data_IF_752884946489
#
_entry.id   IF_752884946489
#
_cell.length_a   1.000
_cell.length_b   1.000
_cell.length_c   1.000
_cell.angle_alpha   90.00
_cell.angle_beta   90.00
_cell.angle_gamma   90.00
#
_symmetry.space_group_name_H-M   'P 1'
#
loop_
_entity.id
_entity.type
_entity.pdbx_description
1 polymer ?
#
# COMPACT_ATOMS: atom_id res chain seq x y z
N UNK A 1 -50.51 26.34 -42.89
CA UNK A 1 -51.05 26.32 -41.37
C UNK A 1 -50.09 25.69 -40.33
N UNK A 2 -49.46 26.17 -39.28
CA UNK A 2 -48.53 25.96 -38.39
C UNK A 2 -49.43 25.41 -37.48
N UNK A 3 -48.87 24.52 -36.68
CA UNK A 3 -49.26 24.22 -35.77
C UNK A 3 -48.66 24.72 -34.40
N UNK A 4 -49.16 25.06 -33.46
CA UNK A 4 -48.73 25.77 -32.57
C UNK A 4 -49.34 25.04 -30.99
N UNK A 5 -49.02 24.28 -30.34
CA UNK A 5 -49.58 24.18 -29.11
C UNK A 5 -49.09 23.69 -28.13
N UNK A 6 -48.75 23.97 -27.30
CA UNK A 6 -47.80 23.94 -26.17
C UNK A 6 -48.54 24.28 -24.54
N UNK A 7 -47.69 23.25 -23.83
CA UNK A 7 -48.12 23.29 -22.08
C UNK A 7 -48.76 22.64 -22.02
N UNK A 8 -48.46 21.90 -21.57
CA UNK A 8 -48.27 21.34 -19.34
C UNK A 8 -47.98 20.28 -18.82
N UNK A 9 -46.33 20.49 -18.48
CA UNK A 9 -45.57 20.83 -17.09
C UNK A 9 -46.52 19.77 -16.35
N UNK A 10 -46.06 18.78 -15.44
CA UNK A 10 -46.07 18.15 -14.30
C UNK A 10 -45.88 17.01 -13.63
N UNK A 11 -44.72 17.14 -12.51
CA UNK A 11 -44.40 15.92 -11.89
C UNK A 11 -43.21 15.08 -12.26
N UNK A 12 -42.53 15.03 -11.82
CA UNK A 12 -41.81 14.02 -10.73
C UNK A 12 -40.47 12.89 -11.21
N UNK A 13 -39.57 13.45 -10.85
CA UNK A 13 -38.21 12.63 -9.42
C UNK A 13 -37.31 12.45 -10.40
N UNK A 14 -36.75 12.91 -9.03
CA UNK A 14 -35.17 12.53 -9.43
C UNK A 14 -34.52 11.31 -9.43
N UNK A 15 -33.79 11.12 -10.67
CA UNK A 15 -33.25 10.14 -11.08
C UNK A 15 -32.12 9.90 -9.82
N UNK A 16 -32.43 9.07 -8.92
CA UNK A 16 -31.43 8.31 -8.40
C UNK A 16 -31.10 7.21 -9.23
N UNK A 17 -30.00 7.72 -10.13
CA UNK A 17 -29.19 6.08 -10.43
C UNK A 17 -29.04 4.75 -10.03
N UNK A 18 -30.10 4.26 -9.47
CA UNK A 18 -29.85 2.95 -8.67
C UNK A 18 -28.34 2.39 -9.32
N UNK A 19 -27.60 2.07 -8.36
CA UNK A 19 -26.29 0.93 -8.64
C UNK A 19 -26.89 -0.64 -8.59
N UNK A 20 -26.65 -0.98 -9.71
CA UNK A 20 -27.35 -2.62 -9.44
C UNK A 20 -27.06 -3.09 -8.19
N UNK A 21 -27.59 -3.94 -7.84
CA UNK A 21 -28.13 -4.99 -6.56
C UNK A 21 -26.35 -5.77 -6.42
N UNK A 22 -26.04 -6.07 -7.09
CA UNK A 22 -24.25 -6.53 -7.22
C UNK A 22 -23.76 -6.06 -6.95
N UNK A 23 -23.60 -4.52 -7.55
CA UNK A 23 -22.54 -3.33 -7.23
C UNK A 23 -22.71 -3.56 -5.85
N UNK A 24 -24.16 -3.12 -5.21
CA UNK A 24 -24.47 -2.93 -3.83
C UNK A 24 -24.13 -3.89 -2.44
N UNK A 25 -24.28 -5.78 -3.42
CA UNK A 25 -23.70 -6.47 -2.37
C UNK A 25 -22.60 -7.00 -2.53
N UNK A 26 -21.69 -6.23 -3.67
CA UNK A 26 -19.97 -5.87 -3.97
C UNK A 26 -19.37 -4.56 -2.31
N UNK A 27 -19.98 -3.85 -3.08
CA UNK A 27 -19.97 -2.89 -2.04
C UNK A 27 -20.00 -3.31 -0.62
N UNK A 28 -21.13 -3.97 0.13
CA UNK A 28 -21.56 -4.55 1.31
C UNK A 28 -20.60 -5.64 1.47
N UNK A 29 -19.61 -6.19 0.80
CA UNK A 29 -18.55 -7.62 1.17
C UNK A 29 -17.19 -6.47 1.48
N UNK A 30 -16.86 -5.57 0.48
CA UNK A 30 -15.96 -4.41 1.05
C UNK A 30 -16.20 -3.75 2.27
N UNK A 31 -16.79 -3.17 2.85
CA UNK A 31 -17.94 -2.77 3.58
C UNK A 31 -17.85 -3.20 5.43
N UNK A 32 -17.67 -4.61 4.90
CA UNK A 32 -17.78 -5.77 5.94
C UNK A 32 -16.17 -6.10 6.08
N UNK A 33 -15.38 -6.04 4.96
CA UNK A 33 -13.87 -6.25 5.28
C UNK A 33 -13.26 -4.78 5.91
N UNK A 34 -14.12 -3.71 5.79
CA UNK A 34 -13.20 -2.60 6.19
C UNK A 34 -13.55 -2.97 7.72
N UNK A 35 -14.90 -3.32 7.98
CA UNK A 35 -15.00 -3.76 9.71
C UNK A 35 -14.24 -4.74 10.15
N UNK A 36 -14.02 -5.72 9.42
CA UNK A 36 -13.20 -6.79 10.43
C UNK A 36 -11.79 -6.03 9.98
N UNK A 37 -11.26 -5.38 9.44
CA UNK A 37 -10.40 -4.97 9.93
C UNK A 37 -10.30 -3.67 11.48
N UNK A 38 -11.04 -2.98 11.55
CA UNK A 38 -11.30 -2.55 12.69
C UNK A 38 -10.96 -2.78 13.79
N UNK A 39 -11.99 -4.15 13.93
CA UNK A 39 -11.38 -5.23 14.85
C UNK A 39 -9.90 -5.91 15.23
N UNK A 40 -9.44 -5.86 14.12
CA UNK A 40 -8.21 -6.66 14.41
C UNK A 40 -7.16 -5.62 14.76
N UNK A 41 -7.40 -4.64 14.74
CA UNK A 41 -6.61 -3.33 15.53
C UNK A 41 -6.40 -3.44 16.39
N UNK A 42 -7.15 -3.94 17.52
CA UNK A 42 -7.99 -3.83 18.75
C UNK A 42 -7.60 -4.55 19.80
N UNK A 43 -6.50 -6.03 20.13
CA UNK A 43 -6.59 -6.93 20.57
C UNK A 43 -5.35 -6.54 21.30
N UNK A 44 -4.61 -6.11 21.77
CA UNK A 44 -3.80 -5.87 23.20
C UNK A 44 -4.00 -4.72 24.03
N UNK A 45 -3.98 -4.85 25.34
CA UNK A 45 -3.69 -3.99 25.89
C UNK A 45 -5.43 -4.08 27.27
N UNK A 46 -5.07 -4.68 27.91
CA UNK A 46 -5.76 -4.72 29.53
C UNK A 46 -4.76 -4.50 30.37
N UNK A 47 -4.65 -3.52 31.01
CA UNK A 47 -3.23 -3.41 32.22
C UNK A 47 -4.07 -3.09 33.20
N UNK A 48 -4.46 -3.46 34.71
CA UNK A 48 -5.22 -3.69 35.46
C UNK A 48 -4.55 -2.34 36.22
N UNK A 49 -5.90 -1.48 36.53
CA UNK A 49 -6.00 -0.93 37.64
C UNK A 49 -4.94 -0.87 38.73
N UNK A 50 -4.31 0.49 39.25
CA UNK A 50 -3.41 0.17 41.06
C UNK A 50 -2.82 1.30 41.26
N UNK A 51 -3.85 2.15 41.64
CA UNK A 51 -2.88 3.23 43.25
C UNK A 51 -1.67 3.95 42.69
N UNK A 52 -1.44 5.41 42.97
CA UNK A 52 -0.66 5.97 44.20
C UNK A 52 0.33 7.11 43.61
N UNK A 53 0.05 8.25 43.47
CA UNK A 53 0.74 9.47 43.77
C UNK A 53 2.26 10.13 43.76
N UNK A 54 2.15 11.09 43.00
CA UNK A 54 3.52 12.28 43.59
C UNK A 54 3.94 12.56 41.94
N UNK A 55 4.32 13.63 41.75
CA UNK A 55 4.82 14.72 40.51
C UNK A 55 6.17 15.00 40.31
N UNK A 56 6.65 13.91 39.09
CA UNK A 56 8.13 14.32 38.73
C UNK A 56 7.74 14.34 37.26
N UNK A 57 7.64 15.30 36.21
CA UNK A 57 7.79 15.40 35.49
C UNK A 57 9.37 15.52 34.66
N UNK A 58 9.53 14.65 34.11
CA UNK A 58 11.15 14.38 32.98
C UNK A 58 11.05 13.28 32.57
N UNK A 59 11.65 12.43 31.30
CA UNK A 59 11.95 11.24 30.88
C UNK A 59 10.99 10.85 30.66
N UNK A 60 10.42 10.56 28.83
CA UNK A 60 9.81 9.31 28.12
C UNK A 60 8.89 8.67 28.74
N UNK A 61 7.54 9.62 28.16
CA UNK A 61 6.27 8.78 27.72
C UNK A 61 5.63 9.16 26.42
N UNK A 62 7.00 8.23 25.69
CA UNK A 62 5.48 7.26 24.81
C UNK A 62 4.39 6.81 24.82
N UNK A 63 3.40 7.95 24.46
CA UNK A 63 2.01 7.33 24.59
C UNK A 63 0.87 7.67 23.73
N UNK A 64 0.80 6.53 23.28
CA UNK A 64 -0.73 6.90 22.62
C UNK A 64 -1.30 8.38 22.17
N UNK A 65 -1.51 8.34 20.86
CA UNK A 65 -1.94 10.03 20.40
C UNK A 65 -1.47 10.27 19.14
N UNK A 66 -0.22 9.30 19.35
CA UNK A 66 0.22 10.65 17.65
C UNK A 66 0.53 9.36 16.57
N UNK A 67 -0.37 9.01 16.28
CA UNK A 67 -0.90 8.18 14.87
C UNK A 67 -1.67 8.67 13.90
N UNK A 68 -2.21 9.72 14.17
CA UNK A 68 -3.84 10.40 13.18
C UNK A 68 -2.53 11.13 11.95
N UNK A 69 -2.25 10.94 10.91
CA UNK A 69 -1.61 11.45 10.22
C UNK A 69 -0.51 11.38 9.58
N UNK A 70 0.11 10.00 9.68
CA UNK A 70 1.05 9.88 8.69
C UNK A 70 0.96 9.59 7.18
N UNK A 71 1.01 10.63 6.48
CA UNK A 71 0.66 10.67 4.79
C UNK A 71 -0.28 9.98 4.43
N UNK A 72 -1.25 10.88 3.51
CA UNK A 72 -2.41 10.61 2.71
C UNK A 72 -3.13 9.59 3.08
N UNK A 73 -3.37 8.74 3.75
CA UNK A 73 -4.22 7.77 4.60
C UNK A 73 -4.19 6.44 4.09
N UNK A 74 -3.21 6.23 4.38
CA UNK A 74 -2.38 4.86 3.52
C UNK A 74 -2.09 4.12 5.19
N UNK A 75 -2.33 3.00 4.98
CA UNK A 75 -2.02 2.15 6.41
C UNK A 75 -0.22 1.46 6.61
N UNK A 76 0.03 1.57 7.80
CA UNK A 76 1.39 1.53 8.18
C UNK A 76 1.84 0.25 7.28
N UNK A 77 0.79 -0.72 7.35
CA UNK A 77 1.07 -1.95 6.36
C UNK A 77 1.43 -1.89 4.68
N UNK A 78 1.17 -1.21 4.21
CA UNK A 78 0.77 -0.41 2.79
C UNK A 78 2.28 0.09 2.73
N UNK A 79 2.49 0.84 3.66
CA UNK A 79 3.88 1.57 3.51
C UNK A 79 5.15 0.72 3.41
N UNK A 80 4.78 -0.12 4.97
CA UNK A 80 5.74 -1.52 4.79
C UNK A 80 5.91 -1.95 3.38
N UNK A 81 4.65 -2.60 3.03
CA UNK A 81 5.17 -3.43 2.01
C UNK A 81 5.89 -2.68 0.52
N UNK A 82 5.55 -1.51 0.44
CA UNK A 82 6.08 -0.68 -0.30
C UNK A 82 7.66 -0.45 -0.31
N UNK A 83 7.77 -0.02 0.83
CA UNK A 83 9.35 -0.14 1.26
C UNK A 83 9.84 -1.43 0.87
N UNK A 84 9.23 -2.61 1.61
CA UNK A 84 9.93 -4.15 1.02
C UNK A 84 9.85 -4.27 -0.56
N UNK A 85 9.48 -4.12 -1.71
CA UNK A 85 9.50 -3.88 -2.71
C UNK A 85 10.48 -2.67 -3.33
N UNK A 86 10.66 -1.62 -2.94
CA UNK A 86 11.53 -1.06 -3.33
C UNK A 86 12.88 -0.96 -3.07
N UNK A 87 13.15 -1.33 -1.62
CA UNK A 87 14.48 -1.79 -0.84
C UNK A 87 14.79 -3.34 -2.12
N UNK A 88 14.29 -3.86 -2.95
CA UNK A 88 14.23 -5.20 -3.67
C UNK A 88 14.30 -4.67 -5.42
N UNK A 89 14.35 -3.59 -5.32
CA UNK A 89 14.69 -3.05 -6.28
C UNK A 89 13.66 -2.57 -7.74
N UNK A 90 11.78 -3.24 -7.16
CA UNK A 90 11.14 -2.67 -7.68
C UNK A 90 10.79 -1.55 -8.15
N UNK A 91 10.47 -0.28 -8.85
CA UNK A 91 10.30 1.01 -8.89
C UNK A 91 9.32 1.59 -8.13
N UNK A 92 9.29 2.58 -7.91
CA UNK A 92 8.03 3.82 -6.82
C UNK A 92 7.03 3.40 -7.67
N UNK A 93 6.64 3.09 -8.98
CA UNK A 93 5.13 2.99 -10.08
C UNK A 93 4.93 1.88 -9.32
N UNK A 94 5.68 0.56 -9.87
CA UNK A 94 5.45 -1.03 -9.89
C UNK A 94 5.08 -1.32 -8.38
N UNK A 95 5.82 -0.71 -7.24
CA UNK A 95 5.74 -0.82 -5.98
C UNK A 95 4.14 -0.88 -5.83
N UNK A 96 3.64 0.63 -6.16
CA UNK A 96 2.35 1.36 -5.86
C UNK A 96 1.40 0.11 -6.64
N UNK A 97 1.76 0.00 -7.53
CA UNK A 97 0.94 -0.67 -8.95
C UNK A 97 0.31 -2.22 -7.43
N UNK A 98 1.57 -2.55 -7.23
CA UNK A 98 1.11 -4.17 -6.53
C UNK A 98 0.96 -4.21 -5.13
N UNK A 99 0.96 -3.03 -3.89
CA UNK A 99 0.63 -2.94 -3.02
C UNK A 99 -0.85 -2.16 -3.00
N UNK A 100 -1.55 -1.66 -4.28
CA UNK A 100 -2.62 -1.26 -4.26
C UNK A 100 -4.07 -2.16 -4.61
N UNK A 101 -3.35 -3.16 -5.57
CA UNK A 101 -3.76 -4.78 -5.83
C UNK A 101 -3.77 -5.65 -4.54
N UNK A 102 -2.89 -5.69 -3.89
CA UNK A 102 -3.31 -5.93 -2.27
C UNK A 102 -3.93 -5.95 -1.77
N UNK A 103 -3.92 -4.55 -1.95
CA UNK A 103 -4.81 -3.79 -1.07
C UNK A 103 -6.72 -4.29 -1.56
N UNK A 104 -6.76 -4.46 -2.26
CA UNK A 104 -7.96 -4.56 -3.10
C UNK A 104 -8.68 -6.04 -2.51
N UNK A 105 -7.41 -6.93 -2.58
CA UNK A 105 -7.57 -8.11 -2.06
C UNK A 105 -7.95 -8.29 -0.37
N UNK A 106 -7.02 -7.99 -0.02
CA UNK A 106 -7.20 -7.81 1.46
C UNK A 106 -7.88 -6.91 2.51
N UNK A 107 -8.24 -5.54 2.23
CA UNK A 107 -8.45 -4.54 2.10
C UNK A 107 -7.64 -3.27 2.18
N UNK A 108 -8.19 -1.72 2.47
CA UNK A 108 -7.05 -0.63 2.78
C UNK A 108 -5.87 -0.95 3.89
N UNK A 109 -6.29 -1.50 4.90
CA UNK A 109 -5.41 -2.04 5.81
C UNK A 109 -4.11 -2.90 5.18
N UNK A 110 -4.86 -3.82 4.11
CA UNK A 110 -3.81 -4.87 4.22
C UNK A 110 -3.60 -6.29 4.80
N UNK A 111 -4.41 -6.57 5.24
CA UNK A 111 -4.84 -7.77 6.28
C UNK A 111 -3.86 -9.44 5.58
N UNK A 112 -2.99 -9.24 6.61
CA UNK A 112 -1.95 -10.50 6.00
C UNK A 112 -2.54 -11.82 6.71
N UNK A 113 -3.63 -11.60 7.99
CA UNK A 113 -4.45 -12.90 8.05
C UNK A 113 -5.63 -13.52 7.44
N UNK A 114 -5.83 -12.58 6.26
CA UNK A 114 -7.13 -12.66 5.33
C UNK A 114 -7.36 -14.13 4.92
N UNK A 115 -8.42 -14.68 5.27
CA UNK A 115 -8.66 -16.01 4.98
C UNK A 115 -10.50 -15.66 3.82
N UNK A 116 -10.21 -16.03 2.69
CA UNK A 116 -11.08 -15.88 1.57
C UNK A 116 -11.57 -16.89 0.95
N UNK A 117 -12.21 -17.32 -0.18
CA UNK A 117 -13.06 -18.16 -0.91
C UNK A 117 -12.92 -19.13 0.01
N UNK A 118 -14.12 -19.17 0.93
CA UNK A 118 -14.52 -20.52 1.75
C UNK A 118 -13.36 -20.95 2.52
N UNK A 119 -12.26 -20.46 2.59
CA UNK A 119 -10.91 -20.84 3.10
C UNK A 119 -10.07 -21.28 1.87
N UNK A 120 -10.37 -21.22 0.93
CA UNK A 120 -9.39 -21.48 -0.40
C UNK A 120 -8.49 -20.36 -0.46
N UNK A 121 -8.42 -19.32 0.06
CA UNK A 121 -7.55 -18.04 0.18
C UNK A 121 -6.94 -17.68 0.85
N UNK A 122 -5.66 -17.10 0.97
CA UNK A 122 -5.07 -16.62 2.11
C UNK A 122 -4.15 -15.57 2.06
N UNK A 123 -3.97 -14.66 2.89
CA UNK A 123 -3.13 -13.54 2.90
C UNK A 123 -3.39 -12.54 2.52
N UNK A 124 -2.43 -11.03 2.20
CA UNK A 124 -3.25 -10.20 2.00
C UNK A 124 -2.83 -10.24 0.30
N UNK A 125 -2.08 -11.45 -0.27
CA UNK A 125 -2.16 -11.43 -1.67
C UNK A 125 -3.38 -12.52 -2.45
N UNK A 126 -4.33 -12.70 -0.89
CA UNK A 126 -5.18 -13.66 -1.46
C UNK A 126 -5.10 -15.14 -2.54
N UNK A 127 -3.76 -15.68 -2.04
CA UNK A 127 -3.49 -16.74 -2.64
C UNK A 127 -4.19 -17.92 -2.83
N UNK A 128 -4.85 -18.15 -3.79
CA UNK A 128 -5.91 -19.17 -3.87
C UNK A 128 -5.27 -20.97 -4.44
N UNK A 129 -5.91 -21.88 -4.22
CA UNK A 129 -5.60 -23.11 -4.62
C UNK A 129 -4.10 -23.82 -4.47
N UNK A 130 -3.36 -24.09 -6.24
CA UNK A 130 -2.15 -23.87 -6.67
C UNK A 130 -0.79 -23.07 -5.63
N UNK A 131 -1.46 -21.77 -5.98
CA UNK A 131 -0.47 -20.60 -5.15
C UNK A 131 -0.72 -20.75 -3.72
N UNK A 132 -1.94 -20.82 -2.79
CA UNK A 132 -1.73 -20.85 -1.57
C UNK A 132 -0.50 -21.76 -0.88
N UNK A 133 -0.94 -23.25 -1.52
CA UNK A 133 0.32 -24.07 -1.47
C UNK A 133 1.55 -23.80 -1.25
N UNK A 134 2.34 -23.16 -2.65
CA UNK A 134 3.71 -22.59 -3.06
C UNK A 134 4.09 -21.52 -1.84
N UNK A 135 2.87 -20.46 -1.80
CA UNK A 135 3.42 -19.99 -0.76
C UNK A 135 3.20 -20.27 0.93
N UNK A 136 2.64 -20.82 0.91
CA UNK A 136 2.55 -21.97 2.62
C UNK A 136 4.00 -22.59 2.57
N UNK A 137 4.30 -23.00 1.31
CA UNK A 137 5.88 -24.16 1.38
C UNK A 137 6.73 -22.87 1.38
N UNK A 138 6.86 -21.78 0.92
CA UNK A 138 7.60 -20.80 0.82
C UNK A 138 7.85 -20.32 1.98
N UNK A 139 7.07 -20.05 3.18
CA UNK A 139 6.94 -19.71 4.07
C UNK A 139 7.80 -20.85 4.75
N UNK A 140 7.13 -21.66 4.67
CA UNK A 140 7.67 -23.09 5.49
C UNK A 140 9.19 -23.34 5.74
N UNK A 141 9.74 -23.05 4.09
CA UNK A 141 11.20 -23.82 3.80
C UNK A 141 12.25 -22.63 4.16
N UNK A 142 11.92 -21.29 4.74
CA UNK A 142 12.41 -19.99 5.07
C UNK A 142 12.42 -20.25 6.36
N UNK A 143 11.44 -20.62 7.44
CA UNK A 143 10.99 -20.98 8.46
C UNK A 143 10.54 -19.61 9.44
N UNK A 144 9.81 -19.25 7.81
CA UNK A 144 9.09 -17.65 8.41
C UNK A 144 7.77 -18.01 8.72
N UNK A 145 7.11 -16.78 9.20
CA UNK A 145 5.88 -16.72 9.64
C UNK A 145 4.64 -16.64 8.65
N UNK A 146 4.38 -17.23 7.92
CA UNK A 146 2.95 -16.56 6.76
C UNK A 146 1.85 -15.98 7.17
N UNK A 147 2.01 -15.41 8.56
CA UNK A 147 1.30 -14.08 8.47
C UNK A 147 2.32 -13.02 8.30
N UNK A 148 3.24 -13.11 8.06
CA UNK A 148 4.29 -11.88 8.36
C UNK A 148 4.26 -11.04 7.17
N UNK A 149 4.04 -9.63 6.58
CA UNK A 149 4.02 -9.22 5.78
C UNK A 149 5.09 -9.48 4.62
N UNK A 150 6.44 -9.05 5.49
CA UNK A 150 7.54 -8.84 4.45
C UNK A 150 7.91 -10.75 4.04
N UNK A 151 7.56 -11.75 4.79
CA UNK A 151 7.22 -12.89 3.94
C UNK A 151 5.78 -13.24 3.20
N UNK A 152 5.41 -12.47 2.97
CA UNK A 152 4.43 -12.18 1.70
C UNK A 152 4.50 -11.40 0.56
N UNK A 153 5.55 -10.08 0.92
CA UNK A 153 5.80 -9.25 -0.03
C UNK A 153 7.16 -10.29 -0.56
N UNK A 154 7.88 -10.99 -0.21
CA UNK A 154 8.52 -11.88 -0.76
C UNK A 154 8.54 -12.93 -1.70
N UNK A 155 7.31 -13.51 -1.17
CA UNK A 155 6.74 -14.28 -1.91
C UNK A 155 5.82 -13.87 -3.40
N UNK A 156 5.52 -12.55 -3.07
CA UNK A 156 5.20 -11.98 -4.32
C UNK A 156 6.35 -11.37 -5.04
N UNK A 157 7.17 -11.37 -4.75
CA UNK A 157 8.70 -11.19 -5.50
C UNK A 157 8.99 -12.56 -6.27
N UNK A 158 9.13 -13.39 -5.61
CA UNK A 158 9.48 -15.27 -5.75
C UNK A 158 8.34 -15.16 -6.70
N UNK A 159 7.43 -15.43 -6.78
CA UNK A 159 6.11 -15.78 -7.54
C UNK A 159 6.51 -14.68 -9.13
N UNK A 160 6.40 -13.73 -8.81
CA UNK A 160 7.05 -13.12 -9.95
C UNK A 160 7.61 -13.26 -10.72
N UNK A 161 9.15 -13.55 -10.53
CA UNK A 161 10.23 -14.39 -10.62
C UNK A 161 10.51 -15.27 -11.30
N UNK A 162 8.93 -15.85 -11.00
CA UNK A 162 9.43 -17.91 -11.20
C UNK A 162 8.18 -17.88 -12.10
N UNK A 163 6.74 -18.56 -11.30
CA UNK A 163 5.89 -18.87 -12.15
C UNK A 163 4.69 -18.13 -12.44
N UNK A 164 5.17 -17.00 -12.23
CA UNK A 164 4.24 -15.38 -13.28
C UNK A 164 5.06 -14.90 -13.60
N UNK A 165 6.32 -15.06 -14.62
CA UNK A 165 7.29 -14.10 -15.24
C UNK A 165 6.84 -13.21 -16.00
N UNK A 166 5.63 -14.01 -16.73
CA UNK A 166 5.23 -13.06 -17.70
C UNK A 166 4.21 -12.11 -17.55
N UNK A 167 3.56 -12.61 -16.79
CA UNK A 167 3.11 -11.22 -16.06
C UNK A 167 3.62 -10.05 -15.31
N UNK A 168 4.85 -10.56 -14.47
CA UNK A 168 5.84 -9.64 -13.65
C UNK A 168 6.56 -8.41 -14.67
N UNK A 169 6.61 -9.48 -15.80
CA UNK A 169 7.21 -8.89 -17.18
C UNK A 169 6.30 -7.18 -17.51
N UNK A 170 5.17 -8.19 -17.74
CA UNK A 170 4.45 -7.14 -18.36
C UNK A 170 4.11 -5.75 -17.01
N UNK A 171 3.97 -6.12 -16.00
CA UNK A 171 3.68 -5.18 -15.33
C UNK A 171 5.08 -4.19 -15.17
N UNK A 172 6.19 -4.67 -15.18
CA UNK A 172 7.51 -4.19 -15.05
C UNK A 172 7.52 -3.18 -16.23
N UNK A 173 6.97 -2.89 -17.06
CA UNK A 173 6.80 -2.43 -18.22
C UNK A 173 5.84 -1.35 -18.75
N UNK A 174 4.93 -1.65 -17.74
CA UNK A 174 4.31 -0.43 -17.66
C UNK A 174 4.76 1.47 -17.70
N UNK A 175 4.02 2.17 -17.13
CA UNK A 175 4.51 4.06 -17.73
C UNK A 175 4.13 4.90 -16.37
N UNK A 176 2.83 4.13 -15.59
CA UNK A 176 2.33 4.77 -14.78
C UNK A 176 1.69 3.80 -13.27
N UNK A 177 1.53 4.39 -12.55
CA UNK A 177 0.58 3.37 -11.43
C UNK A 177 -0.62 2.85 -11.57
N UNK A 178 -0.94 3.38 -12.60
CA UNK A 178 -2.47 2.94 -12.77
C UNK A 178 -2.85 2.10 -13.60
N UNK A 179 -1.78 2.18 -15.05
CA UNK A 179 -1.73 1.09 -15.96
C UNK A 179 -0.88 -0.01 -14.99
N UNK A 180 0.07 -0.16 -14.30
CA UNK A 180 0.97 -1.32 -13.73
C UNK A 180 -0.15 -2.22 -13.09
N UNK A 181 -1.31 -0.98 -11.93
CA UNK A 181 -2.05 -1.78 -11.33
C UNK A 181 -3.10 -2.29 -12.26
N UNK A 182 -3.54 -2.07 -13.07
CA UNK A 182 -4.66 -2.76 -14.22
C UNK A 182 -3.89 -3.63 -15.00
N UNK A 183 -2.67 -3.73 -15.41
CA UNK A 183 -2.00 -5.21 -16.18
C UNK A 183 -1.72 -6.54 -14.66
N UNK A 184 -1.18 -5.53 -13.39
CA UNK A 184 -1.47 -6.30 -12.26
C UNK A 184 -2.49 -7.27 -11.82
N UNK A 185 -3.83 -6.48 -11.91
CA UNK A 185 -5.23 -7.19 -11.89
C UNK A 185 -5.52 -8.56 -12.94
N UNK A 186 -4.91 -8.19 -14.07
CA UNK A 186 -5.35 -8.62 -15.32
C UNK A 186 -4.60 -9.77 -15.68
N UNK A 187 -3.29 -9.95 -15.82
CA UNK A 187 -2.46 -10.83 -15.44
C UNK A 187 -1.90 -11.42 -14.53
N UNK A 188 -2.07 -10.87 -13.32
CA UNK A 188 -0.86 -11.53 -12.42
C UNK A 188 -2.21 -12.20 -11.03
N UNK A 189 -3.10 -11.28 -10.49
CA UNK A 189 -4.25 -11.56 -10.11
C UNK A 189 -5.27 -12.05 -10.98
N UNK A 190 -5.62 -12.06 -11.42
CA UNK A 190 -7.25 -13.05 -12.27
C UNK A 190 -8.11 -12.97 -11.77
N UNK A 191 -8.76 -11.97 -11.21
CA UNK A 191 -9.83 -11.69 -10.10
C UNK A 191 -11.00 -12.02 -10.99
N UNK A 192 -12.39 -12.92 -10.48
CA UNK A 192 -13.34 -13.20 -10.77
C UNK A 192 -14.23 -12.00 -11.64
N UNK A 193 -13.94 -11.06 -10.44
CA UNK A 193 -14.69 -9.46 -10.25
C UNK A 193 -13.24 -8.52 -10.48
N UNK A 194 -12.99 -7.89 -11.29
CA UNK A 194 -12.07 -6.91 -11.20
C UNK A 194 -11.82 -5.86 -9.88
N UNK A 195 -12.59 -5.31 -10.27
CA UNK A 195 -12.59 -3.99 -9.13
C UNK A 195 -11.56 -2.85 -9.73
N UNK A 196 -11.05 -3.25 -11.45
CA UNK A 196 -10.12 -2.15 -11.74
C UNK A 196 -9.62 -0.70 -11.25
N UNK A 197 -10.98 0.13 -11.34
CA UNK A 197 -11.34 1.28 -11.07
C UNK A 197 -10.25 1.63 -9.37
N UNK A 198 -10.79 0.36 -8.27
CA UNK A 198 -10.41 0.76 -7.32
C UNK A 198 -8.71 0.44 -6.92
N UNK A 199 -8.21 -0.47 -7.62
CA UNK A 199 -7.09 -0.56 -7.61
C UNK A 199 -6.32 -0.02 -8.12
N UNK A 200 -6.62 0.56 -9.27
CA UNK A 200 -5.93 1.80 -10.09
C UNK A 200 -6.13 3.17 -8.89
N UNK A 201 -6.97 3.27 -8.16
CA UNK A 201 -6.96 4.11 -7.00
C UNK A 201 -6.39 4.13 -5.99
N UNK A 202 -6.59 2.78 -5.43
CA UNK A 202 -5.15 2.61 -4.79
C UNK A 202 -3.85 2.62 -4.97
N UNK A 203 -3.42 2.18 -6.13
CA UNK A 203 -2.48 2.61 -6.58
C UNK A 203 -1.59 3.57 -6.65
N UNK A 204 -2.47 4.75 -7.53
CA UNK A 204 -2.26 6.39 -7.57
C UNK A 204 -2.38 6.88 -5.98
N UNK A 205 -2.94 6.72 -5.33
CA UNK A 205 -2.89 6.70 -3.78
C UNK A 205 -1.33 6.81 -2.88
N UNK A 206 -0.85 5.46 -3.22
CA UNK A 206 0.05 5.00 -2.59
C UNK A 206 1.45 5.69 -3.44
N UNK A 207 1.19 6.13 -4.80
CA UNK A 207 2.40 6.47 -5.61
C UNK A 207 1.96 8.31 -4.97
N UNK A 208 1.38 8.67 -4.88
CA UNK A 208 1.03 10.31 -4.49
C UNK A 208 1.82 9.97 -3.32
N UNK A 209 1.42 9.43 -2.22
CA UNK A 209 2.14 9.46 -0.77
C UNK A 209 3.46 9.12 -0.50
N UNK A 210 3.82 8.23 -1.15
CA UNK A 210 5.43 7.62 -0.98
C UNK A 210 6.74 7.56 -2.27
N UNK A 211 5.72 7.38 -3.72
CA UNK A 211 6.31 7.46 -5.21
C UNK A 211 7.23 8.64 -5.28
N UNK A 212 5.96 9.79 -4.92
CA UNK A 212 7.28 10.72 -5.52
C UNK A 212 8.29 11.65 -4.51
N UNK A 213 8.46 10.92 -3.76
CA UNK A 213 9.78 11.18 -2.78
C UNK A 213 11.00 11.33 -3.52
N UNK A 214 11.82 11.75 -3.77
CA UNK A 214 13.03 11.81 -4.68
C UNK A 214 13.50 10.78 -3.60
N UNK A 215 14.47 9.84 -4.20
CA UNK A 215 15.06 9.35 -3.10
C UNK A 215 16.23 9.72 -2.96
N UNK A 216 16.49 9.86 -1.42
CA UNK A 216 17.21 10.33 -0.91
C UNK A 216 18.66 9.84 -0.91
N UNK A 217 19.44 10.30 -1.74
CA UNK A 217 20.51 10.50 -2.17
C UNK A 217 21.07 11.03 -0.55
N UNK A 218 21.70 9.92 -0.08
CA UNK A 218 22.43 10.29 1.11
C UNK A 218 23.70 11.65 1.32
N UNK A 219 22.44 12.60 1.62
CA UNK A 219 23.14 13.81 2.22
C UNK A 219 24.40 13.42 3.34
N UNK A 220 25.58 13.02 2.60
CA UNK A 220 26.66 12.97 3.44
C UNK A 220 26.54 14.18 4.52
N UNK A 221 26.41 13.57 6.22
CA UNK A 221 26.64 14.48 6.97
C UNK A 221 27.54 15.21 7.10
N UNK A 222 28.50 16.42 6.64
CA UNK A 222 29.43 16.70 6.23
C UNK A 222 29.44 17.35 7.99
N UNK A 223 29.44 16.57 8.79
CA UNK A 223 29.87 17.50 10.64
C UNK A 223 31.68 17.99 10.70
N UNK A 224 31.99 18.87 9.64
CA UNK A 224 33.12 19.51 9.75
C UNK A 224 32.44 20.57 8.96
N UNK A 225 33.37 21.69 9.49
CA UNK A 225 33.58 22.58 10.32
C UNK A 225 33.20 24.11 10.30
N UNK A 226 32.72 24.32 11.24
CA UNK A 226 32.47 25.64 11.83
C UNK A 226 33.59 26.35 12.95
N UNK A 227 35.01 26.18 13.21
CA UNK A 227 36.05 27.01 13.31
C UNK A 227 37.01 27.21 13.25
N UNK A 228 37.44 28.73 13.40
CA UNK A 228 38.84 28.47 13.05
C UNK A 228 39.04 29.76 11.61
N UNK A 229 39.07 30.64 11.27
CA UNK A 229 40.11 31.89 11.12
C UNK A 229 41.58 31.82 10.97
N UNK A 230 42.29 31.52 9.74
CA UNK A 230 43.51 30.92 9.22
C UNK A 230 43.90 31.01 8.05
N UNK A 231 44.65 31.63 7.64
CA UNK A 231 45.85 31.45 6.31
C UNK A 231 45.53 30.63 5.30
N UNK A 232 44.93 31.73 4.23
CA UNK A 232 45.11 30.65 2.80
C UNK A 232 46.69 31.77 2.61
N UNK A 233 47.41 31.04 2.23
CA UNK A 233 48.65 31.05 2.09
C UNK A 233 48.88 30.36 0.31
N UNK A 234 48.86 31.37 -0.53
CA UNK A 234 48.93 31.15 -2.31
C UNK A 234 50.51 30.68 -2.40
N UNK A 235 50.77 29.63 -2.79
CA UNK A 235 51.75 28.68 -3.33
C UNK A 235 51.63 28.69 -4.74
N UNK A 236 52.50 29.83 -5.56
CA UNK A 236 53.14 30.38 -7.11
C UNK A 236 52.94 28.90 -7.79
N UNK A 237 52.41 29.33 -9.24
CA UNK A 237 53.42 29.09 -10.59
C UNK A 237 53.69 30.30 -11.03
N UNK A 238 54.76 30.26 -10.79
CA UNK A 238 56.20 31.12 -11.88
C UNK A 238 57.02 30.60 -12.39
N UNK A 239 56.97 30.22 -13.72
CA UNK A 239 58.26 29.33 -14.82
C UNK A 239 59.55 30.48 -14.48
N UNK A 240 60.53 29.58 -15.22
CA UNK A 240 61.33 29.66 -16.19
C UNK A 240 62.97 29.57 -15.56
N UNK A 241 63.77 28.68 -16.03
CA UNK A 241 65.00 28.90 -17.22
C UNK A 241 65.12 27.83 -18.35
#
# INVERSE_FOLDING_TARGET
>A
MAAVGSFLSGMGNGFFAGRSITDRKADLALREKELANRNSGGAAQRSVLGGATGPNLSSSQSGAGRSLNLSGGISENARSAYQRLTSNGVSPVMASALVGNMMQESGAGLNTGAVGDNGNAYGAGQWNGPRKRAYLDFAQSRGSNPDDLNTQVDFLLHEGQTSEKSAWQAIMSANDPQEAARIASNKFWRPGVPHTENRMAYAQKIYDALGQQPTHETSGRSIVDGMGTGDYMVARYGGGR
#
